data_IF_822548998024
#
_entry.id   IF_822548998024
#
_cell.length_a   1.000
_cell.length_b   1.000
_cell.length_c   1.000
_cell.angle_alpha   90.00
_cell.angle_beta   90.00
_cell.angle_gamma   90.00
#
_symmetry.space_group_name_H-M   'P 1'
#
loop_
_entity.id
_entity.type
_entity.pdbx_description
1 polymer ?
#
# COMPACT_ATOMS: atom_id res chain seq x y z
N UNK A 1 -8.63 -20.70 -39.59
CA UNK A 1 -7.79 -19.44 -39.35
C UNK A 1 -6.66 -20.25 -39.03
N UNK A 2 -5.33 -20.45 -39.73
CA UNK A 2 -3.86 -20.65 -38.32
C UNK A 2 -3.42 -20.29 -37.80
N UNK A 3 -2.44 -20.76 -37.33
CA UNK A 3 -1.30 -20.12 -36.35
C UNK A 3 -0.58 -18.63 -36.75
N UNK A 4 -0.18 -18.39 -37.63
CA UNK A 4 0.65 -17.70 -38.87
C UNK A 4 -0.55 -16.53 -38.85
N UNK A 5 -1.52 -16.75 -39.11
CA UNK A 5 -3.01 -15.92 -40.05
C UNK A 5 -3.19 -15.03 -38.36
N UNK A 6 -3.65 -15.83 -37.16
CA UNK A 6 -4.10 -15.60 -36.41
C UNK A 6 -2.51 -14.17 -35.22
N UNK A 7 -1.39 -14.92 -35.54
CA UNK A 7 -0.60 -13.77 -35.12
C UNK A 7 -0.15 -12.53 -35.96
N UNK A 8 -0.50 -12.80 -37.04
CA UNK A 8 -0.84 -11.39 -38.03
C UNK A 8 -2.18 -10.84 -37.46
N UNK A 9 -2.87 -10.95 -37.37
CA UNK A 9 -4.29 -10.35 -36.86
C UNK A 9 -4.17 -9.66 -35.27
N UNK A 10 -3.63 -10.86 -34.85
CA UNK A 10 -3.10 -10.34 -33.71
C UNK A 10 -2.46 -8.73 -33.03
N UNK A 11 -0.95 -9.52 -34.00
CA UNK A 11 -0.33 -7.68 -34.28
C UNK A 11 -1.17 -6.87 -34.81
N UNK A 12 -1.87 -7.07 -35.88
CA UNK A 12 -3.06 -5.74 -35.93
C UNK A 12 -3.58 -5.30 -35.09
N UNK A 13 -4.07 -6.00 -34.40
CA UNK A 13 -5.07 -5.90 -33.31
C UNK A 13 -4.16 -4.52 -32.45
N UNK A 14 -3.42 -4.81 -32.08
CA UNK A 14 -2.19 -4.19 -30.82
C UNK A 14 -1.91 -3.07 -31.54
N UNK A 15 -1.19 -3.01 -33.34
CA UNK A 15 -1.00 -2.03 -33.86
C UNK A 15 -2.16 -0.57 -33.92
N UNK A 16 -3.62 -1.03 -33.79
CA UNK A 16 -4.39 0.00 -33.42
C UNK A 16 -4.82 0.39 -31.70
N UNK A 17 -4.58 -0.74 -30.90
CA UNK A 17 -5.13 -0.96 -29.66
C UNK A 17 -4.32 -0.68 -28.45
N UNK A 18 -2.84 -0.82 -28.93
CA UNK A 18 -2.46 -0.44 -27.82
C UNK A 18 -2.28 0.78 -27.06
N UNK A 19 -1.93 2.04 -27.79
CA UNK A 19 -1.84 3.52 -27.49
C UNK A 19 -3.05 3.59 -26.46
N UNK A 20 -4.56 2.97 -27.06
CA UNK A 20 -5.75 3.24 -25.96
C UNK A 20 -4.99 2.31 -24.46
N UNK A 21 -4.83 1.18 -24.68
CA UNK A 21 -4.68 0.36 -23.38
C UNK A 21 -3.70 0.83 -22.48
N UNK A 22 -2.36 1.52 -23.16
CA UNK A 22 -1.44 2.25 -22.25
C UNK A 22 -2.41 2.98 -21.79
N UNK A 23 -3.08 4.30 -22.15
CA UNK A 23 -3.84 5.61 -22.19
C UNK A 23 -4.42 4.97 -20.73
N UNK A 24 -5.29 3.97 -20.57
CA UNK A 24 -5.99 3.89 -19.72
C UNK A 24 -4.96 2.90 -18.42
N UNK A 25 -4.34 1.96 -18.50
CA UNK A 25 -3.40 1.61 -17.57
C UNK A 25 -2.80 2.94 -16.99
N UNK A 26 -2.52 3.93 -17.76
CA UNK A 26 -1.67 4.85 -17.36
C UNK A 26 -2.54 5.85 -16.32
N UNK A 27 -3.96 6.32 -16.89
CA UNK A 27 -4.42 7.30 -16.43
C UNK A 27 -6.22 6.27 -15.25
N UNK A 28 -6.31 4.98 -15.66
CA UNK A 28 -7.28 4.35 -14.79
C UNK A 28 -6.97 3.16 -13.74
N UNK A 29 -5.96 2.94 -13.85
CA UNK A 29 -5.21 1.55 -13.50
C UNK A 29 -4.10 1.60 -12.36
N UNK A 30 -3.17 2.19 -13.45
CA UNK A 30 -1.55 2.40 -12.25
C UNK A 30 -1.96 3.78 -11.12
N UNK A 31 -2.56 4.48 -12.40
CA UNK A 31 -2.64 5.92 -11.71
C UNK A 31 -1.63 6.89 -11.00
N UNK A 32 -2.06 7.84 -10.01
CA UNK A 32 -1.06 8.44 -9.72
C UNK A 32 0.58 7.15 -8.80
N UNK A 33 -0.66 6.28 -7.89
CA UNK A 33 0.26 6.13 -7.46
C UNK A 33 1.27 4.85 -8.00
N UNK A 34 1.41 4.49 -8.77
CA UNK A 34 2.32 3.84 -9.83
C UNK A 34 1.85 4.18 -11.76
N UNK A 35 2.16 5.32 -11.80
CA UNK A 35 2.50 5.87 -13.23
C UNK A 35 3.46 5.48 -13.89
N UNK A 36 4.63 5.96 -13.12
CA UNK A 36 5.97 5.30 -13.62
C UNK A 36 5.96 4.16 -14.01
N UNK A 37 5.63 2.71 -13.60
CA UNK A 37 5.57 1.12 -13.57
C UNK A 37 4.34 0.99 -14.74
N UNK A 38 3.35 1.99 -15.58
CA UNK A 38 2.35 1.78 -16.26
C UNK A 38 2.96 0.76 -17.10
N UNK A 39 3.80 0.74 -17.92
CA UNK A 39 4.41 0.37 -19.16
C UNK A 39 5.06 -0.97 -18.79
N UNK A 40 5.48 -1.10 -17.59
CA UNK A 40 6.15 -2.62 -17.00
C UNK A 40 4.99 -3.15 -16.96
N UNK A 41 3.64 -2.73 -16.44
CA UNK A 41 2.45 -3.73 -16.00
C UNK A 41 1.90 -3.99 -17.02
N UNK A 42 1.35 -2.62 -17.94
CA UNK A 42 0.87 -3.31 -19.45
C UNK A 42 1.88 -4.91 -20.22
N UNK A 43 2.89 -4.60 -20.18
CA UNK A 43 4.06 -5.15 -20.86
C UNK A 43 3.29 -6.83 -20.37
N UNK A 44 3.56 -6.74 -19.01
CA UNK A 44 3.38 -8.29 -18.03
C UNK A 44 2.20 -8.52 -18.13
N UNK A 45 1.00 -8.11 -18.46
CA UNK A 45 -0.30 -8.37 -19.21
C UNK A 45 -0.21 -8.64 -20.26
N UNK A 46 0.53 -8.32 -21.61
CA UNK A 46 0.07 -8.40 -22.67
C UNK A 46 0.75 -9.60 -23.14
N UNK A 47 1.47 -10.15 -22.56
CA UNK A 47 2.58 -10.95 -22.43
C UNK A 47 1.98 -12.34 -21.97
N UNK A 48 1.54 -12.25 -20.92
CA UNK A 48 0.21 -13.11 -20.28
C UNK A 48 -0.57 -13.22 -21.05
N UNK A 49 -1.18 -12.77 -21.99
CA UNK A 49 -1.93 -12.68 -23.36
C UNK A 49 -1.79 -13.82 -24.13
N UNK A 50 -0.08 -13.04 -24.82
CA UNK A 50 0.76 -13.63 -25.89
C UNK A 50 0.86 -15.49 -25.21
N UNK A 51 1.39 -15.38 -24.30
CA UNK A 51 1.37 -17.34 -24.04
C UNK A 51 0.11 -17.61 -23.58
N UNK A 52 -1.28 -17.43 -24.16
CA UNK A 52 -2.31 -18.41 -24.07
C UNK A 52 -2.42 -18.98 -24.93
N UNK A 53 -2.57 -20.16 -25.18
CA UNK A 53 -2.89 -21.37 -26.35
C UNK A 53 -3.58 -20.53 -27.08
N UNK A 54 -3.37 -21.25 -28.66
CA UNK A 54 -3.99 -20.74 -30.23
C UNK A 54 -5.71 -20.85 -29.86
N UNK A 55 -6.23 -21.55 -29.39
CA UNK A 55 -7.85 -21.19 -29.44
C UNK A 55 -8.30 -20.35 -28.61
N UNK A 56 -7.94 -20.20 -27.56
CA UNK A 56 -8.39 -19.07 -26.53
C UNK A 56 -8.02 -17.54 -26.97
N UNK A 57 -6.96 -17.39 -27.87
CA UNK A 57 -6.42 -16.12 -28.45
C UNK A 57 -7.30 -15.96 -29.33
N UNK A 58 -8.02 -17.30 -30.32
CA UNK A 58 -8.89 -17.15 -31.51
C UNK A 58 -9.99 -17.19 -30.65
N UNK A 59 -10.36 -17.34 -29.83
CA UNK A 59 -11.79 -17.05 -29.21
C UNK A 59 -12.12 -15.60 -28.65
N UNK A 60 -10.65 -15.03 -28.05
CA UNK A 60 -10.79 -13.74 -27.84
C UNK A 60 -10.80 -12.48 -28.72
N UNK A 61 -10.26 -12.74 -29.28
CA UNK A 61 -10.01 -12.11 -31.16
C UNK A 61 -10.96 -11.95 -31.58
N UNK A 62 -12.50 -13.21 -31.74
CA UNK A 62 -13.13 -13.18 -32.20
C UNK A 62 -14.50 -12.62 -31.69
N UNK A 63 -14.80 -12.54 -30.62
CA UNK A 63 -15.41 -11.99 -29.53
C UNK A 63 -15.14 -10.69 -28.86
N UNK A 64 -13.70 -10.09 -29.43
CA UNK A 64 -13.53 -8.75 -28.93
C UNK A 64 -12.99 -8.53 -27.85
N UNK A 65 -12.59 -9.54 -27.21
CA UNK A 65 -12.35 -9.35 -26.13
C UNK A 65 -10.88 -9.38 -25.12
N UNK A 66 -10.04 -9.14 -26.12
CA UNK A 66 -8.22 -8.77 -25.64
C UNK A 66 -8.70 -7.80 -25.00
N UNK A 67 -9.32 -6.44 -25.29
CA UNK A 67 -9.04 -5.44 -24.36
C UNK A 67 -9.28 -5.71 -23.37
N UNK A 68 -10.83 -5.98 -22.63
CA UNK A 68 -11.02 -6.20 -21.48
C UNK A 68 -10.20 -7.21 -20.24
N UNK A 69 -9.71 -8.64 -21.20
CA UNK A 69 -8.88 -9.77 -20.56
C UNK A 69 -7.38 -8.66 -19.87
N UNK A 70 -7.02 -7.79 -21.14
CA UNK A 70 -5.88 -7.37 -20.56
C UNK A 70 -6.03 -6.56 -19.49
N UNK A 71 -6.91 -5.25 -19.45
CA UNK A 71 -7.38 -4.15 -18.44
C UNK A 71 -7.42 -5.21 -17.15
N UNK A 72 -8.38 -5.93 -17.51
CA UNK A 72 -8.57 -7.15 -16.06
C UNK A 72 -7.72 -7.95 -15.45
N UNK A 73 -6.80 -8.13 -16.11
CA UNK A 73 -5.16 -8.77 -15.58
C UNK A 73 -4.54 -7.69 -15.18
N UNK A 74 -4.38 -6.66 -15.94
CA UNK A 74 -3.25 -5.11 -14.95
C UNK A 74 -4.43 -4.95 -13.74
N UNK A 75 -5.15 -5.31 -13.31
CA UNK A 75 -6.04 -4.71 -12.63
C UNK A 75 -5.98 -5.48 -10.99
N UNK A 76 -6.08 -6.91 -11.84
CA UNK A 76 -5.54 -7.83 -10.64
C UNK A 76 -4.11 -7.78 -9.94
N UNK A 77 -2.92 -7.63 -11.42
CA UNK A 77 -1.68 -7.52 -10.83
C UNK A 77 -1.49 -6.44 -9.93
N UNK A 78 -2.57 -5.19 -10.11
CA UNK A 78 -2.35 -3.68 -9.11
C UNK A 78 -2.63 -4.52 -7.85
N UNK A 79 -4.06 -5.00 -7.96
CA UNK A 79 -4.39 -5.42 -6.65
C UNK A 79 -3.64 -6.57 -6.00
N UNK A 80 -3.46 -7.74 -6.66
CA UNK A 80 -3.12 -8.67 -5.70
C UNK A 80 -1.30 -8.59 -5.14
N UNK A 81 -1.64 -9.00 -3.81
CA UNK A 81 -0.13 -8.83 -3.00
C UNK A 81 0.49 -10.38 -3.44
N UNK A 82 0.92 -11.49 -4.00
CA UNK A 82 1.14 -12.23 -4.78
C UNK A 82 1.14 -12.37 -6.23
N UNK A 83 1.06 -10.80 -6.79
CA UNK A 83 1.67 -10.95 -8.52
C UNK A 83 2.81 -10.98 -8.88
N UNK A 84 3.26 -11.08 -10.15
CA UNK A 84 4.54 -10.99 -10.24
C UNK A 84 4.89 -9.30 -9.85
N UNK A 85 3.80 -8.13 -10.24
CA UNK A 85 4.11 -7.14 -10.50
C UNK A 85 4.30 -6.44 -9.03
N UNK A 86 3.40 -6.89 -7.93
CA UNK A 86 3.57 -6.26 -6.88
C UNK A 86 5.29 -7.11 -6.11
N UNK A 87 5.94 -8.50 -6.50
CA UNK A 87 7.18 -8.41 -6.36
C UNK A 87 8.30 -7.58 -6.58
N UNK A 88 7.86 -7.35 -8.06
CA UNK A 88 9.29 -6.70 -8.70
C UNK A 88 9.51 -5.50 -8.40
N UNK A 89 7.81 -4.41 -8.46
CA UNK A 89 8.32 -3.26 -8.24
C UNK A 89 7.08 -3.09 -7.13
N UNK A 90 5.77 -3.19 -6.54
CA UNK A 90 4.68 -2.22 -5.50
C UNK A 90 5.56 -2.48 -4.29
N UNK A 91 6.00 -3.48 -4.08
CA UNK A 91 6.67 -4.38 -2.56
C UNK A 91 7.56 -3.45 -2.48
N UNK A 92 8.58 -2.88 -3.00
CA UNK A 92 9.81 -2.01 -3.45
C UNK A 92 9.28 -0.57 -3.00
N UNK A 93 8.41 -0.28 -3.85
CA UNK A 93 7.23 0.88 -3.64
C UNK A 93 7.18 1.34 -2.75
N UNK A 94 6.18 0.86 -1.83
CA UNK A 94 5.92 0.62 -0.22
C UNK A 94 6.61 1.02 0.76
N UNK A 95 8.09 0.46 0.17
CA UNK A 95 9.33 0.68 0.97
C UNK A 95 10.49 1.86 0.98
N UNK A 96 10.22 2.46 -0.57
CA UNK A 96 10.83 3.23 -1.13
C UNK A 96 10.11 4.83 -1.31
N UNK A 97 9.07 4.96 -0.22
CA UNK A 97 8.35 6.20 -0.31
C UNK A 97 9.85 7.63 -0.17
N UNK A 98 9.49 8.69 -1.23
CA UNK A 98 10.43 9.18 -0.91
C UNK A 98 10.59 10.06 -0.03
N UNK A 99 10.09 9.77 1.75
CA UNK A 99 10.21 10.48 2.72
C UNK A 99 11.66 10.04 2.87
N UNK A 100 12.51 10.24 2.45
CA UNK A 100 13.72 9.79 3.30
C UNK A 100 15.27 11.01 2.62
N UNK A 101 14.60 11.77 1.84
CA UNK A 101 16.01 12.75 1.28
C UNK A 101 15.47 14.53 2.13
N UNK A 102 14.20 14.73 2.92
CA UNK A 102 14.30 15.76 3.60
C UNK A 102 14.22 15.65 4.90
N UNK A 103 14.88 15.03 5.76
CA UNK A 103 15.79 15.32 7.48
C UNK A 103 16.72 14.83 6.81
N UNK A 104 17.88 15.86 6.59
CA UNK A 104 19.02 15.61 7.13
C UNK A 104 18.87 15.77 9.00
N UNK A 105 19.11 14.50 9.27
CA UNK A 105 19.49 14.65 10.14
C UNK A 105 20.61 15.35 10.89
N UNK A 106 20.21 16.92 11.02
CA UNK A 106 21.60 18.07 11.96
C UNK A 106 21.15 17.26 12.82
N UNK A 107 22.33 16.39 13.43
CA UNK A 107 22.48 15.92 14.71
C UNK A 107 23.48 17.21 15.25
N UNK A 108 22.62 18.50 16.04
CA UNK A 108 22.78 19.38 16.87
C UNK A 108 22.64 18.67 18.21
N UNK A 109 23.59 17.46 18.58
CA UNK A 109 23.39 17.63 20.10
C UNK A 109 24.26 18.89 20.75
N UNK A 110 23.23 19.69 21.70
CA UNK A 110 23.60 20.77 22.55
C UNK A 110 21.87 21.21 23.18
N UNK A 111 21.45 20.96 23.92
CA UNK A 111 20.88 21.61 24.85
C UNK A 111 19.97 20.36 25.89
N UNK A 112 19.78 20.86 26.96
CA UNK A 112 19.05 20.09 27.86
C UNK A 112 17.60 20.51 27.86
N UNK A 113 16.42 19.55 26.85
CA UNK A 113 15.68 20.14 26.42
C UNK A 113 14.72 20.18 27.68
N UNK A 114 14.31 21.84 27.95
CA UNK A 114 13.13 21.96 29.09
C UNK A 114 12.11 21.13 29.16
N UNK A 115 11.47 20.64 29.39
CA UNK A 115 10.09 19.68 29.52
C UNK A 115 8.81 20.42 30.17
N UNK A 116 9.17 22.51 29.56
CA UNK A 116 8.19 23.32 30.13
C UNK A 116 7.09 22.54 28.71
N UNK A 117 5.86 22.44 29.43
CA UNK A 117 4.42 22.09 28.73
C UNK A 117 3.88 22.49 27.51
N UNK A 118 5.25 23.75 26.54
CA UNK A 118 4.43 24.43 25.43
C UNK A 118 4.86 23.48 24.59
N UNK A 119 5.31 22.46 24.28
CA UNK A 119 5.16 21.26 23.10
C UNK A 119 3.90 20.49 23.26
N UNK A 120 3.22 20.14 21.81
CA UNK A 120 2.42 18.93 21.63
C UNK A 120 3.26 17.99 22.55
N UNK A 121 4.22 18.02 22.20
CA UNK A 121 4.95 16.15 22.45
C UNK A 121 5.12 16.62 23.90
N UNK A 122 5.25 17.41 24.89
CA UNK A 122 5.73 17.74 26.13
C UNK A 122 4.24 17.63 26.49
N UNK A 123 3.56 18.15 26.56
CA UNK A 123 1.77 17.66 27.02
C UNK A 123 1.93 15.99 26.75
N UNK A 124 1.77 15.52 25.83
CA UNK A 124 1.65 14.23 25.96
C UNK A 124 2.73 13.18 26.32
N UNK A 125 3.44 13.11 26.84
CA UNK A 125 4.35 12.52 27.54
C UNK A 125 3.70 12.93 28.91
N UNK A 126 3.54 14.22 29.80
CA UNK A 126 3.10 14.67 30.57
C UNK A 126 1.70 14.00 31.19
N UNK A 127 1.12 13.84 30.01
CA UNK A 127 -0.53 12.67 30.05
C UNK A 127 0.09 11.49 29.91
N UNK A 128 0.88 10.91 29.46
CA UNK A 128 1.27 9.62 29.45
C UNK A 128 1.55 9.25 30.71
N UNK A 129 2.43 10.08 31.45
CA UNK A 129 2.71 9.66 33.20
C UNK A 129 1.39 9.86 34.16
N UNK A 130 0.27 10.72 33.82
CA UNK A 130 -0.96 10.59 34.67
C UNK A 130 -1.96 9.48 34.04
N UNK A 131 -1.22 8.66 33.52
CA UNK A 131 -2.30 7.08 33.00
C UNK A 131 -2.47 6.01 34.41
N UNK A 132 -3.59 6.05 34.20
CA UNK A 132 -3.64 4.49 35.15
C UNK A 132 -2.37 3.27 35.15
N UNK A 133 -2.02 2.31 36.20
CA UNK A 133 -1.38 1.74 35.59
C UNK A 133 -1.38 0.64 34.98
N UNK A 134 -2.66 0.37 34.22
CA UNK A 134 -3.27 -0.50 33.05
C UNK A 134 -2.83 -0.09 31.96
N UNK A 135 -3.53 1.42 31.75
CA UNK A 135 -3.07 2.10 30.28
C UNK A 135 -1.62 2.71 30.04
N UNK A 136 -0.96 2.69 31.22
CA UNK A 136 0.24 3.37 31.13
C UNK A 136 0.97 1.58 30.08
N UNK A 137 0.74 0.61 31.33
CA UNK A 137 1.38 -0.39 30.55
C UNK A 137 0.86 -1.22 29.14
N UNK A 138 -0.70 -0.65 28.93
CA UNK A 138 -0.83 -0.80 27.67
C UNK A 138 0.17 0.12 26.44
N UNK A 139 0.22 1.03 26.79
CA UNK A 139 1.00 2.02 25.90
C UNK A 139 2.26 1.31 25.51
N UNK A 140 3.17 1.16 26.87
CA UNK A 140 4.14 0.48 27.03
C UNK A 140 4.36 -0.47 26.34
N UNK A 141 3.20 -1.86 26.18
CA UNK A 141 3.54 -2.93 25.67
C UNK A 141 3.64 -2.77 24.26
N UNK A 142 2.79 -1.99 23.33
CA UNK A 142 2.43 -1.15 22.29
C UNK A 142 3.57 -0.53 21.63
N UNK A 143 3.96 0.59 22.42
CA UNK A 143 4.87 1.68 21.56
C UNK A 143 5.75 1.34 21.50
N UNK A 144 6.33 1.08 22.82
CA UNK A 144 8.42 0.52 23.67
C UNK A 144 8.44 -0.51 23.19
N UNK A 145 7.90 -1.73 23.90
CA UNK A 145 8.21 -3.12 23.27
C UNK A 145 7.93 -3.24 22.24
N UNK A 146 6.74 -2.99 21.12
CA UNK A 146 6.08 -3.09 20.29
C UNK A 146 5.44 -3.88 19.75
N UNK A 147 4.97 -4.58 20.58
CA UNK A 147 3.96 -6.05 20.58
C UNK A 147 2.49 -5.77 19.51
N UNK A 148 2.32 -6.92 18.99
CA UNK A 148 1.37 -6.93 17.83
C UNK A 148 -0.10 -6.86 19.12
N UNK A 149 -0.76 -6.56 18.78
CA UNK A 149 -2.31 -6.82 19.59
C UNK A 149 -3.12 -8.50 19.75
N UNK A 150 -2.15 -8.96 18.61
CA UNK A 150 -2.75 -10.59 19.15
C UNK A 150 -1.31 -10.96 20.66
N UNK A 151 -0.09 -10.66 20.63
CA UNK A 151 0.43 -10.89 21.13
C UNK A 151 0.12 -9.94 22.81
N UNK A 152 -0.30 -9.45 22.94
CA UNK A 152 -0.95 -8.43 23.77
C UNK A 152 -2.37 -9.21 24.22
N UNK A 153 -3.19 -9.64 23.52
CA UNK A 153 -4.21 -10.69 23.70
C UNK A 153 -3.89 -11.46 24.69
N UNK A 154 -2.76 -12.53 23.97
CA UNK A 154 -2.17 -13.87 24.76
C UNK A 154 -1.93 -13.34 25.96
N UNK A 155 -1.29 -12.30 26.56
CA UNK A 155 -0.90 -11.90 27.96
C UNK A 155 -1.99 -11.17 28.98
N UNK A 156 -3.04 -10.69 28.55
CA UNK A 156 -3.95 -10.09 28.80
C UNK A 156 -5.08 -10.86 28.99
N UNK A 157 -5.21 -11.78 27.85
CA UNK A 157 -6.48 -12.76 27.58
C UNK A 157 -7.47 -11.36 27.15
N UNK A 158 -7.45 -10.47 26.74
CA UNK A 158 -8.19 -9.47 26.17
C UNK A 158 -9.10 -9.78 24.47
N UNK A 159 -10.43 -9.32 24.48
CA UNK A 159 -10.32 -9.57 22.86
C UNK A 159 -9.85 -8.51 22.46
N UNK A 160 -9.69 -8.33 21.22
CA UNK A 160 -9.14 -7.88 20.26
C UNK A 160 -9.97 -6.81 19.87
N UNK A 161 -10.81 -6.55 19.88
CA UNK A 161 -12.25 -5.13 19.55
C UNK A 161 -11.78 -4.40 21.25
N UNK A 162 -12.10 -5.17 22.31
CA UNK A 162 -11.52 -4.54 23.63
C UNK A 162 -10.71 -3.41 23.48
N UNK A 163 -9.36 -4.11 23.39
CA UNK A 163 -8.11 -3.85 23.14
C UNK A 163 -8.36 -2.25 21.89
N UNK A 164 -9.13 -2.50 21.09
CA UNK A 164 -8.59 -1.53 20.35
C UNK A 164 -9.52 -0.38 20.51
N UNK A 165 -10.47 -0.86 21.25
CA UNK A 165 -11.28 0.33 22.38
C UNK A 165 -10.58 1.18 22.96
N UNK A 166 -9.96 0.25 23.74
CA UNK A 166 -9.23 1.01 25.20
C UNK A 166 -8.06 1.90 24.30
N UNK A 167 -7.89 1.24 23.58
CA UNK A 167 -6.06 2.15 23.23
C UNK A 167 -6.88 3.73 22.38
N UNK A 168 -8.07 3.61 21.95
CA UNK A 168 -8.67 4.90 21.19
C UNK A 168 -8.96 5.08 22.41
N UNK A 169 -9.55 5.00 23.44
CA UNK A 169 -10.28 5.59 24.83
C UNK A 169 -8.89 6.32 25.72
N UNK A 170 -7.96 5.84 25.39
CA UNK A 170 -6.58 5.96 26.21
C UNK A 170 -6.37 7.54 25.27
N UNK A 171 -6.15 7.62 24.10
CA UNK A 171 -5.93 8.31 22.91
C UNK A 171 -7.02 9.41 22.84
N UNK A 172 -8.21 9.09 23.13
CA UNK A 172 -8.99 10.23 23.37
C UNK A 172 -8.95 11.11 24.77
N UNK A 173 -8.35 10.17 25.64
CA UNK A 173 -8.51 11.13 27.04
C UNK A 173 -7.28 11.97 27.45
N UNK A 174 -6.12 11.65 26.21
CA UNK A 174 -4.77 12.41 26.21
C UNK A 174 -5.33 13.69 24.97
N UNK A 175 -5.78 13.48 23.73
CA UNK A 175 -6.09 14.50 22.95
C UNK A 175 -7.37 15.70 23.46
N UNK A 176 -7.80 15.00 24.21
CA UNK A 176 -8.67 15.91 25.13
C UNK A 176 -8.10 16.76 26.17
N UNK A 177 -7.14 16.70 26.38
CA UNK A 177 -6.53 17.33 27.51
C UNK A 177 -5.48 18.15 26.60
N UNK A 178 -4.69 17.49 25.44
CA UNK A 178 -3.74 18.22 25.05
C UNK A 178 -4.47 19.13 23.79
N UNK A 179 -5.40 19.76 23.71
CA UNK A 179 -6.55 20.23 22.82
C UNK A 179 -6.48 21.70 22.88
N UNK A 180 -5.76 22.31 24.24
CA UNK A 180 -5.55 23.23 24.42
C UNK A 180 -4.34 24.02 24.40
N UNK A 181 -3.26 23.06 24.08
CA UNK A 181 -1.94 23.41 23.54
C UNK A 181 -1.57 23.80 22.33
#
# INVERSE_FOLDING_TARGET
>A
MNEMQLHIEINKWFSVNYQHLRKEVLNNIANAGMSDYADDLLNICVLSFLNRSFESKLQMLQDNKIENFILRCCSLQIKSGTSPFYHTYRKHYTHHQPYAEFVHDDMVIDEPYDLSGETLRGCVNIEISKLNWYEARLIELKFYEKMTYDEINKTFRLPLSTLKTEYKRIFEKIKNKCSNC
#
